data_IF_881079083681
#
_entry.id   IF_881079083681
#
_cell.length_a   1.000
_cell.length_b   1.000
_cell.length_c   1.000
_cell.angle_alpha   90.00
_cell.angle_beta   90.00
_cell.angle_gamma   90.00
#
_symmetry.space_group_name_H-M   'P 1'
#
loop_
_entity.id
_entity.type
_entity.pdbx_description
1 polymer ?
#
# COMPACT_ATOMS: atom_id res chain seq x y z
N UNK A 1 11.00 15.84 -12.41
CA UNK A 1 11.61 14.40 -11.55
C UNK A 1 10.57 13.43 -11.12
N UNK A 2 10.44 12.37 -11.76
CA UNK A 2 9.92 11.00 -11.17
C UNK A 2 9.57 10.95 -9.38
N UNK A 3 8.54 11.81 -9.32
CA UNK A 3 8.35 11.59 -7.54
C UNK A 3 8.36 10.29 -7.22
N UNK A 4 8.96 10.01 -6.02
CA UNK A 4 8.92 8.40 -5.85
C UNK A 4 7.48 8.82 -4.58
N UNK A 5 6.55 7.65 -5.26
CA UNK A 5 5.46 7.17 -5.01
C UNK A 5 5.70 5.70 -4.35
N UNK A 6 5.57 6.28 -3.14
CA UNK A 6 5.63 5.99 -1.60
C UNK A 6 4.13 5.35 -1.19
N UNK A 7 4.23 3.84 -1.15
CA UNK A 7 3.26 2.89 -1.37
C UNK A 7 1.72 2.92 -1.58
N UNK A 8 1.91 2.09 -3.12
CA UNK A 8 0.53 2.06 -4.00
C UNK A 8 -0.59 0.95 -3.55
N UNK A 9 -0.21 0.35 -2.19
CA UNK A 9 -2.08 -0.05 -1.69
C UNK A 9 -1.63 0.80 -0.12
N UNK A 10 -0.95 1.76 -0.33
CA UNK A 10 -1.36 2.86 1.10
C UNK A 10 -0.42 1.76 2.32
N UNK A 11 -0.04 2.15 3.51
CA UNK A 11 0.93 2.38 4.38
C UNK A 11 -0.04 0.93 4.95
N UNK A 12 0.00 -0.04 3.96
CA UNK A 12 -0.78 -1.31 4.23
C UNK A 12 -0.49 -1.65 5.65
N UNK A 13 0.58 -2.21 6.13
CA UNK A 13 1.13 -2.89 7.57
C UNK A 13 1.34 -1.56 8.67
N UNK A 14 0.96 -0.34 8.45
CA UNK A 14 2.58 0.62 9.23
C UNK A 14 2.08 1.50 10.13
N UNK A 15 -0.07 1.58 9.71
CA UNK A 15 -0.14 2.51 10.31
C UNK A 15 -1.81 2.56 11.40
N UNK A 16 -2.11 1.41 11.57
CA UNK A 16 -4.00 0.42 12.07
C UNK A 16 -4.44 1.15 11.37
N UNK A 17 -4.59 1.89 10.18
CA UNK A 17 -4.94 2.73 9.39
C UNK A 17 -6.01 0.92 8.67
N UNK A 18 -7.49 1.34 9.11
CA UNK A 18 -8.48 0.53 8.25
C UNK A 18 -8.63 0.55 7.00
N UNK A 19 -8.24 0.28 5.88
CA UNK A 19 -8.02 0.24 4.86
C UNK A 19 -8.86 -0.44 4.02
N UNK A 20 -10.23 -0.16 3.41
CA UNK A 20 -11.30 -1.06 2.84
C UNK A 20 -10.31 -1.98 1.91
N UNK A 21 -9.29 -1.52 1.46
CA UNK A 21 -8.30 -1.83 0.34
C UNK A 21 -8.40 -3.31 0.90
N UNK A 22 -7.48 -3.59 2.08
CA UNK A 22 -7.76 -4.96 2.54
C UNK A 22 -9.47 -5.99 2.25
N UNK A 23 -10.68 -5.42 2.13
CA UNK A 23 -11.48 -6.03 1.42
C UNK A 23 -11.86 -6.42 0.14
N UNK A 24 -11.63 -5.49 -0.63
CA UNK A 24 -11.40 -5.26 -2.16
C UNK A 24 -11.30 -7.15 -2.74
N UNK A 25 -12.63 -7.52 -3.01
CA UNK A 25 -12.58 -8.65 -3.78
C UNK A 25 -11.53 -9.29 -4.14
N UNK A 26 -10.79 -8.57 -5.27
CA UNK A 26 -9.54 -8.84 -5.82
C UNK A 26 -8.79 -9.78 -4.97
N UNK A 27 -8.68 -8.85 -4.08
CA UNK A 27 -7.42 -9.38 -2.58
C UNK A 27 -8.08 -10.96 -2.05
N UNK A 28 -9.26 -10.67 -2.22
CA UNK A 28 -9.54 -11.91 -1.17
C UNK A 28 -9.58 -13.10 -2.15
N UNK A 29 -10.34 -12.68 -3.83
CA UNK A 29 -9.63 -14.07 -4.28
C UNK A 29 -8.22 -14.99 -5.13
N UNK A 30 -7.74 -13.52 -4.79
CA UNK A 30 -6.04 -14.01 -4.97
C UNK A 30 -5.40 -14.53 -3.30
N UNK A 31 -5.82 -14.13 -2.05
CA UNK A 31 -5.39 -14.67 -1.33
C UNK A 31 -5.75 -15.88 -1.00
N UNK A 32 -7.55 -16.54 -1.49
CA UNK A 32 -8.12 -17.63 -1.58
C UNK A 32 -6.72 -18.36 -2.63
N UNK A 33 -6.68 -18.08 -4.18
CA UNK A 33 -6.28 -18.80 -4.65
C UNK A 33 -4.62 -19.20 -4.67
N UNK A 34 -3.91 -18.08 -4.23
CA UNK A 34 -2.81 -18.58 -3.54
C UNK A 34 -2.14 -19.21 -2.41
N UNK A 35 -3.13 -19.49 -1.46
CA UNK A 35 -3.55 -19.64 0.21
C UNK A 35 -2.61 -19.19 0.61
N UNK A 36 -2.38 -17.89 0.89
CA UNK A 36 -1.27 -16.53 1.25
C UNK A 36 -2.15 -15.48 1.98
N UNK A 37 -1.75 -15.21 3.21
CA UNK A 37 -2.70 -13.80 3.79
C UNK A 37 -2.62 -12.70 3.24
N UNK A 38 -3.73 -11.97 3.58
CA UNK A 38 -3.84 -10.85 2.36
C UNK A 38 -2.43 -9.92 2.26
N UNK A 39 -1.97 -9.45 3.81
CA UNK A 39 -1.05 -9.05 4.07
C UNK A 39 0.44 -9.06 3.54
N UNK A 40 0.54 -10.55 2.95
CA UNK A 40 1.66 -11.18 2.55
C UNK A 40 1.16 -10.92 0.67
N UNK A 41 -0.31 -11.05 0.34
CA UNK A 41 -0.48 -10.95 -1.01
C UNK A 41 -0.24 -9.33 -1.66
N UNK A 42 -0.45 -8.02 -0.65
CA UNK A 42 0.00 -7.21 -0.77
C UNK A 42 1.64 -6.87 -0.59
N UNK A 43 2.16 -7.02 0.31
CA UNK A 43 3.79 -6.67 0.07
C UNK A 43 4.27 -7.08 -1.45
N UNK A 44 4.07 -8.38 -1.74
CA UNK A 44 4.22 -8.81 -2.88
C UNK A 44 3.81 -8.44 -3.90
N UNK A 45 2.65 -7.90 -4.02
CA UNK A 45 2.33 -7.14 -5.17
C UNK A 45 2.98 -5.90 -5.22
N UNK A 46 3.15 -5.28 -4.78
CA UNK A 46 3.78 -3.62 -4.25
C UNK A 46 5.58 -4.38 -4.56
N UNK A 47 5.77 -5.20 -4.38
CA UNK A 47 7.43 -5.59 -4.23
C UNK A 47 7.58 -5.97 -6.43
N UNK A 48 6.42 -6.84 -7.01
CA UNK A 48 5.82 -6.92 -8.34
C UNK A 48 6.02 -5.69 -9.06
N UNK A 49 5.33 -4.65 -8.71
CA UNK A 49 5.06 -3.32 -9.05
C UNK A 49 6.76 -2.09 -8.95
N UNK A 50 7.57 -2.84 -8.50
CA UNK A 50 9.03 -2.35 -8.28
C UNK A 50 8.98 -1.37 -7.89
N UNK A 51 7.84 -1.53 -6.64
CA UNK A 51 8.23 -0.35 -5.52
C UNK A 51 8.80 -1.06 -4.56
N UNK A 52 9.46 -0.29 -3.37
CA UNK A 52 10.56 -0.53 -2.52
C UNK A 52 9.58 -0.87 -1.21
N UNK A 53 9.24 -2.00 -0.72
CA UNK A 53 8.27 -2.13 0.27
C UNK A 53 9.08 -2.04 1.60
N UNK A 54 9.06 -1.18 2.58
CA UNK A 54 9.36 -1.00 4.16
C UNK A 54 8.32 -1.94 4.90
N UNK A 55 8.20 -3.03 5.12
CA UNK A 55 7.38 -3.14 6.09
C UNK A 55 7.74 -2.55 8.15
N UNK A 56 6.96 -2.36 8.23
CA UNK A 56 7.34 -1.69 9.69
C UNK A 56 6.93 -2.63 10.45
N UNK A 57 7.30 -3.24 11.67
CA UNK A 57 7.05 -3.70 12.98
C UNK A 57 8.77 -3.80 14.15
N UNK A 58 8.13 -4.26 14.94
CA UNK A 58 9.34 -4.16 15.92
C UNK A 58 9.31 -5.80 16.56
N UNK A 59 7.98 -6.71 16.25
CA UNK A 59 8.18 -8.33 16.83
C UNK A 59 8.79 -9.10 15.39
N UNK A 60 9.67 -9.54 16.11
CA UNK A 60 10.69 -10.56 15.37
C UNK A 60 9.95 -11.80 14.39
N UNK A 61 9.03 -12.35 15.24
CA UNK A 61 8.27 -13.04 14.50
C UNK A 61 7.19 -12.70 13.52
N UNK A 62 6.95 -11.52 13.60
CA UNK A 62 5.88 -10.85 12.77
C UNK A 62 7.15 -9.98 11.49
N UNK A 63 8.08 -10.29 11.73
CA UNK A 63 9.35 -9.51 10.87
C UNK A 63 9.68 -10.78 9.80
N UNK A 64 10.38 -12.25 10.79
CA UNK A 64 10.37 -13.25 9.95
C UNK A 64 8.38 -13.80 8.92
N UNK A 65 7.70 -13.82 9.48
CA UNK A 65 6.25 -13.92 8.99
C UNK A 65 6.33 -12.80 7.83
N UNK A 66 6.90 -11.61 7.41
CA UNK A 66 6.70 -10.71 6.19
C UNK A 66 7.63 -11.33 5.19
N UNK A 67 8.86 -11.50 5.63
CA UNK A 67 9.68 -12.14 4.65
C UNK A 67 9.54 -13.18 4.24
N UNK A 68 8.82 -13.60 4.19
CA UNK A 68 8.26 -14.86 3.33
C UNK A 68 7.06 -14.62 2.60
N UNK A 69 7.63 -13.47 1.14
CA UNK A 69 7.36 -13.05 0.33
C UNK A 69 7.73 -12.77 -1.31
N UNK A 70 9.45 -13.08 -0.84
CA UNK A 70 10.02 -13.82 -1.76
C UNK A 70 9.92 -15.10 -2.59
N UNK A 71 9.76 -15.99 -2.08
CA UNK A 71 10.17 -17.25 -2.60
C UNK A 71 8.55 -18.17 -3.52
N UNK A 72 7.80 -17.15 -3.41
CA UNK A 72 6.78 -17.78 -4.49
C UNK A 72 6.58 -15.88 -5.19
N UNK A 73 5.34 -15.63 -6.60
CA UNK A 73 5.07 -14.88 -7.33
C UNK A 73 3.38 -14.34 -7.29
N UNK A 74 2.80 -13.86 -7.20
CA UNK A 74 1.72 -13.51 -8.11
C UNK A 74 1.61 -13.62 -9.66
N UNK A 75 0.99 -14.67 -10.02
CA UNK A 75 1.01 -14.97 -11.46
C UNK A 75 0.59 -13.70 -12.07
N UNK A 76 0.84 -13.53 -13.56
CA UNK A 76 0.23 -12.57 -14.34
C UNK A 76 -1.09 -12.18 -14.50
N UNK A 77 -1.81 -13.33 -14.42
CA UNK A 77 -3.52 -13.27 -15.00
C UNK A 77 -3.82 -12.85 -13.75
N UNK A 78 -3.35 -12.66 -12.29
CA UNK A 78 -3.90 -12.46 -11.49
C UNK A 78 -3.53 -11.02 -11.06
N UNK A 79 -2.54 -10.67 -11.03
CA UNK A 79 -1.26 -9.47 -10.88
C UNK A 79 -2.13 -8.27 -12.05
N UNK A 80 -2.95 -8.41 -13.09
CA UNK A 80 -3.31 -7.67 -14.20
C UNK A 80 -4.72 -7.11 -12.94
N UNK A 81 -5.20 -8.17 -12.54
CA UNK A 81 -6.98 -7.52 -12.16
C UNK A 81 -6.58 -6.61 -10.83
N UNK A 82 -5.19 -6.72 -10.09
CA UNK A 82 -4.90 -5.59 -9.16
C UNK A 82 -5.22 -3.95 -9.68
N UNK A 83 -4.92 -3.95 -11.05
CA UNK A 83 -5.37 -2.70 -11.60
C UNK A 83 -6.67 -1.96 -11.99
N UNK A 84 -7.52 -2.93 -11.38
CA UNK A 84 -8.75 -2.84 -11.16
C UNK A 84 -9.33 -2.18 -9.78
N UNK A 85 -8.27 -2.22 -8.85
CA UNK A 85 -7.93 -1.96 -7.48
C UNK A 85 -7.99 0.43 -7.49
N UNK A 86 -9.25 1.18 -7.25
CA UNK A 86 -8.98 2.42 -7.27
C UNK A 86 -7.63 2.51 -6.39
N UNK A 87 -6.55 3.34 -6.59
CA UNK A 87 -5.41 3.93 -6.09
C UNK A 87 -6.24 4.97 -5.34
N UNK A 88 -5.85 5.08 -4.07
CA UNK A 88 -6.08 6.30 -3.13
C UNK A 88 -5.15 6.42 -1.90
N UNK A 89 -4.82 7.96 -1.96
CA UNK A 89 -3.66 8.61 -1.40
C UNK A 89 -4.46 8.73 -0.05
N UNK A 90 -4.00 7.26 1.20
CA UNK A 90 -4.49 7.01 2.03
C UNK A 90 -4.05 8.06 3.21
N UNK A 91 -2.77 8.59 2.69
CA UNK A 91 -1.72 9.72 3.87
C UNK A 91 -2.37 11.40 3.01
N UNK A 92 -3.20 11.81 3.46
CA UNK A 92 -3.28 13.41 2.94
C UNK A 92 -2.65 14.07 3.74
N UNK A 93 -2.20 14.36 4.66
CA UNK A 93 -1.20 15.18 5.53
C UNK A 93 -1.92 16.07 6.18
N UNK A 94 -3.29 15.63 6.44
CA UNK A 94 -3.93 17.21 6.68
C UNK A 94 -3.92 17.62 7.96
N UNK A 95 -2.74 17.78 8.72
CA UNK A 95 -2.39 17.67 9.91
C UNK A 95 -1.79 18.93 9.93
N UNK A 96 -0.45 18.63 8.02
CA UNK A 96 0.09 19.71 7.70
C UNK A 96 -0.50 20.84 7.12
N UNK A 97 -1.71 20.58 7.38
CA UNK A 97 -2.27 21.72 5.91
C UNK A 97 -2.91 22.39 7.12
N UNK A 98 -3.26 24.23 7.00
CA UNK A 98 -3.60 24.88 8.16
C UNK A 98 -4.09 25.91 7.31
N UNK A 99 -5.23 26.72 7.17
CA UNK A 99 -5.73 28.22 6.57
C UNK A 99 -4.37 29.41 6.57
N UNK A 100 -3.90 29.36 8.08
CA UNK A 100 -3.31 30.22 8.29
C UNK A 100 -1.67 30.20 9.02
N UNK A 101 -1.08 29.14 9.33
CA UNK A 101 -0.38 28.47 10.08
C UNK A 101 0.78 27.84 9.31
N UNK A 102 0.10 26.94 7.96
CA UNK A 102 1.05 26.33 7.37
C UNK A 102 1.45 26.86 5.85
N UNK A 103 2.21 26.80 5.39
CA UNK A 103 2.52 27.24 3.79
C UNK A 103 1.51 26.52 2.84
N UNK A 104 1.16 25.48 3.32
CA UNK A 104 0.63 24.49 2.68
C UNK A 104 -1.25 24.76 2.82
N UNK A 105 -2.16 25.35 2.42
CA UNK A 105 -3.49 25.64 2.53
C UNK A 105 -4.20 24.47 2.42
N UNK A 106 -4.28 23.92 1.37
CA UNK A 106 -4.88 22.48 1.33
C UNK A 106 -4.31 21.25 0.89
N UNK A 107 -4.65 19.76 1.44
CA UNK A 107 -4.09 19.09 0.22
C UNK A 107 -3.16 19.07 -0.80
N UNK A 108 -4.44 19.32 -1.77
CA UNK A 108 -4.24 19.37 -2.90
C UNK A 108 -3.12 20.29 -3.20
N UNK A 109 -2.73 21.46 -2.74
CA UNK A 109 -1.21 22.23 -2.67
C UNK A 109 -0.25 21.66 -1.84
N UNK A 110 -0.90 20.57 -0.42
CA UNK A 110 0.34 20.12 -0.16
C UNK A 110 1.21 19.00 -1.09
N UNK A 111 0.84 18.21 -1.83
CA UNK A 111 0.94 17.26 -3.21
C UNK A 111 0.44 18.02 -4.70
N UNK A 112 0.62 19.21 -4.89
CA UNK A 112 0.92 19.81 -6.18
C UNK A 112 -0.08 18.87 -7.05
N UNK A 113 -1.33 18.75 -6.67
CA UNK A 113 -2.60 18.25 -7.18
C UNK A 113 -2.58 17.05 -7.45
N UNK A 114 -1.65 16.06 -7.03
CA UNK A 114 -1.56 14.69 -7.31
C UNK A 114 -2.50 14.20 -6.10
N UNK A 115 -3.59 14.35 -5.75
CA UNK A 115 -4.46 13.46 -5.05
C UNK A 115 -5.13 11.68 -5.50
#
# INVERSE_FOLDING_TARGET
MPGLKSSPLGSLGMLGLKSDVLKHPVLTMVTEKLEKTPAKVALRWGLQMAHRVLPKSTNEKRIKEKFDVFDWSIPDDLFAKFSEIPQVKLIRGTNFVHETKSPYKTPENLWDGEI
#
